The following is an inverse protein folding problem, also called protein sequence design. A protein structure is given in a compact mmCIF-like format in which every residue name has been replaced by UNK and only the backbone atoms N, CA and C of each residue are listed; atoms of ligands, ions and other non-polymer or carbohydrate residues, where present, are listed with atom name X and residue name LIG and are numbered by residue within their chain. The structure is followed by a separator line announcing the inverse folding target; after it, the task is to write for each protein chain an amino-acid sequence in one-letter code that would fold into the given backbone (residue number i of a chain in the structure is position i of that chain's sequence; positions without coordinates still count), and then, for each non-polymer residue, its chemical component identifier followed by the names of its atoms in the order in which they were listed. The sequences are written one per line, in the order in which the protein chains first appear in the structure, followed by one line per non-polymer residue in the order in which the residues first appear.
data_IF_341073455726
#
_entry.id   IF_341073455726
#
_cell.length_a   1.000
_cell.length_b   1.000
_cell.length_c   1.000
_cell.angle_alpha   90.00
_cell.angle_beta   90.00
_cell.angle_gamma   90.00
#
_symmetry.space_group_name_H-M   'P 1'
#
loop_
_entity.id
_entity.type
_entity.pdbx_description
1 polymer ?
#
# COMPACT_ATOMS: atom_id res chain seq x y z
N UNK A 1 -27.65 23.05 -23.12
CA UNK A 1 -27.31 21.76 -23.23
C UNK A 1 -25.65 22.35 -23.99
N UNK A 2 -24.79 23.10 -23.26
CA UNK A 2 -24.07 23.72 -24.22
C UNK A 2 -22.41 23.13 -24.06
N UNK A 3 -21.78 23.13 -24.75
CA UNK A 3 -20.31 21.97 -25.50
C UNK A 3 -19.45 22.49 -23.68
N UNK A 4 -18.94 21.36 -23.09
CA UNK A 4 -18.01 21.10 -22.76
C UNK A 4 -16.57 20.79 -23.65
N UNK A 5 -16.48 21.64 -23.99
CA UNK A 5 -15.14 21.60 -25.21
C UNK A 5 -13.59 21.17 -23.71
N UNK A 6 -13.81 20.30 -24.13
CA UNK A 6 -12.69 20.06 -23.22
C UNK A 6 -11.22 20.32 -22.95
N UNK A 7 -11.62 21.33 -21.82
CA UNK A 7 -10.27 22.01 -21.13
C UNK A 7 -8.77 21.83 -22.01
N UNK A 8 -9.13 19.99 -21.53
CA UNK A 8 -7.70 19.38 -22.32
C UNK A 8 -6.93 19.65 -23.17
N UNK A 9 -8.09 19.54 -24.21
CA UNK A 9 -7.84 20.27 -25.67
C UNK A 9 -7.17 21.70 -25.78
N UNK A 10 -7.72 22.78 -25.12
CA UNK A 10 -6.92 23.80 -25.59
C UNK A 10 -5.19 24.17 -24.95
N UNK A 11 -5.04 23.37 -23.97
CA UNK A 11 -3.50 23.41 -23.85
C UNK A 11 -2.96 22.85 -24.41
N UNK A 12 -3.33 21.51 -25.30
CA UNK A 12 -2.04 20.65 -25.92
C UNK A 12 -2.13 21.34 -27.44
N UNK A 13 -3.54 22.03 -27.60
CA UNK A 13 -3.19 22.85 -29.00
C UNK A 13 -1.96 23.49 -29.49
N UNK A 14 -1.35 24.42 -28.49
CA UNK A 14 -0.06 25.36 -28.96
C UNK A 14 0.98 24.94 -29.25
N UNK A 15 1.40 23.38 -28.05
CA UNK A 15 2.16 22.70 -28.98
C UNK A 15 2.60 21.79 -29.99
N UNK A 16 1.31 21.11 -30.20
CA UNK A 16 0.74 20.55 -31.35
C UNK A 16 0.88 21.18 -32.62
N UNK A 17 0.55 22.50 -32.23
CA UNK A 17 0.60 23.81 -33.42
C UNK A 17 2.14 23.53 -33.45
N UNK A 18 2.60 23.66 -32.30
CA UNK A 18 4.06 24.11 -32.56
C UNK A 18 5.14 22.83 -33.02
N UNK A 19 4.58 21.94 -33.12
CA UNK A 19 5.42 20.59 -33.48
C UNK A 19 5.10 20.49 -35.02
N UNK A 20 3.78 20.55 -35.11
CA UNK A 20 3.24 20.51 -36.39
C UNK A 20 4.13 21.70 -37.49
N UNK A 21 4.31 22.83 -37.13
CA UNK A 21 5.00 24.16 -37.62
C UNK A 21 6.58 23.56 -37.46
N UNK A 22 7.04 23.21 -36.55
CA UNK A 22 8.65 22.53 -36.41
C UNK A 22 8.75 21.85 -37.90
N UNK A 23 7.79 20.87 -37.85
CA UNK A 23 8.02 19.64 -38.77
C UNK A 23 7.60 20.12 -39.96
N UNK A 24 7.16 20.89 -40.77
CA UNK A 24 6.87 21.55 -41.99
C UNK A 24 7.82 22.23 -42.11
N UNK A 25 8.47 23.24 -40.90
CA UNK A 25 9.73 24.12 -41.59
C UNK A 25 11.00 23.38 -41.70
N UNK A 26 11.19 21.85 -41.23
CA UNK A 26 12.58 20.88 -41.37
C UNK A 26 11.91 20.67 -42.79
N UNK A 27 11.14 20.00 -43.20
CA UNK A 27 10.57 19.67 -44.64
C UNK A 27 10.62 20.60 -45.51
N UNK A 28 10.29 22.35 -45.26
CA UNK A 28 10.39 23.06 -46.26
C UNK A 28 12.49 23.23 -46.34
N UNK A 29 12.72 23.61 -45.25
CA UNK A 29 14.76 23.78 -45.07
C UNK A 29 14.98 22.71 -45.88
N UNK A 30 14.55 21.03 -46.10
CA UNK A 30 15.70 19.99 -46.47
C UNK A 30 15.14 19.90 -47.86
N UNK A 31 13.94 20.67 -47.95
CA UNK A 31 13.56 20.45 -49.48
C UNK A 31 14.31 22.23 -50.28
N UNK A 32 14.28 22.94 -49.50
CA UNK A 32 15.05 23.92 -50.20
C UNK A 32 16.15 24.16 -50.24
N UNK A 33 17.24 23.31 -49.66
CA UNK A 33 18.74 23.85 -49.09
C UNK A 33 19.05 22.18 -50.03
N UNK A 34 18.17 21.35 -50.39
CA UNK A 34 19.14 20.27 -51.26
C UNK A 34 18.14 20.20 -52.31
N UNK A 35 17.38 20.63 -52.81
CA UNK A 35 16.94 20.92 -53.98
C UNK A 35 16.60 19.64 -54.63
N UNK A 36 16.36 19.37 -55.91
CA UNK A 36 16.65 18.24 -56.66
C UNK A 36 16.89 16.87 -56.23
N UNK A 37 18.19 17.11 -55.44
CA UNK A 37 19.36 16.35 -54.89
C UNK A 37 19.04 15.23 -54.54
N UNK A 38 17.77 15.38 -53.75
CA UNK A 38 17.35 14.65 -52.41
C UNK A 38 15.95 13.93 -52.89
N UNK A 39 16.27 12.41 -53.01
CA UNK A 39 15.57 11.55 -53.32
C UNK A 39 13.46 11.66 -51.85
N UNK A 40 12.62 11.91 -52.29
CA UNK A 40 11.76 12.41 -51.51
C UNK A 40 11.11 11.53 -50.24
N UNK A 41 11.86 10.35 -50.57
CA UNK A 41 11.61 9.23 -49.82
C UNK A 41 12.39 9.36 -48.52
N UNK A 42 13.55 10.07 -48.74
CA UNK A 42 14.81 10.34 -47.60
C UNK A 42 14.35 11.97 -46.68
N UNK A 43 13.74 12.63 -47.44
CA UNK A 43 13.09 13.48 -46.92
C UNK A 43 11.83 13.52 -46.02
N UNK A 44 10.89 12.49 -46.10
CA UNK A 44 10.23 12.07 -45.19
C UNK A 44 10.30 11.27 -44.36
N UNK A 45 11.68 10.35 -44.59
CA UNK A 45 11.59 9.42 -43.36
C UNK A 45 12.66 10.45 -42.32
N UNK A 46 13.48 11.19 -42.51
CA UNK A 46 14.25 12.38 -41.88
C UNK A 46 13.40 13.47 -41.49
N UNK A 47 12.43 14.14 -41.94
CA UNK A 47 12.03 15.12 -41.66
C UNK A 47 10.38 14.78 -40.51
N UNK A 48 9.86 13.41 -41.01
CA UNK A 48 8.69 12.58 -40.46
C UNK A 48 8.90 11.91 -39.58
N UNK A 49 9.98 10.92 -39.75
CA UNK A 49 10.02 9.63 -38.82
C UNK A 49 10.84 10.07 -37.91
N UNK A 50 12.35 10.63 -38.14
CA UNK A 50 13.34 10.98 -37.31
C UNK A 50 12.89 12.19 -36.26
N UNK A 51 11.88 13.23 -36.90
CA UNK A 51 11.89 14.87 -36.05
C UNK A 51 10.59 14.03 -35.37
N UNK A 52 9.95 13.19 -35.52
CA UNK A 52 8.35 13.10 -35.21
C UNK A 52 9.20 12.20 -33.98
N UNK A 53 10.11 10.90 -34.03
CA UNK A 53 10.25 10.48 -33.08
C UNK A 53 11.44 10.91 -32.12
N UNK A 54 11.91 11.85 -32.44
CA UNK A 54 12.64 12.76 -31.57
C UNK A 54 11.77 13.36 -30.33
N UNK A 55 10.84 14.19 -31.10
CA UNK A 55 9.72 14.91 -30.77
C UNK A 55 9.06 14.72 -29.91
N UNK A 56 8.42 13.06 -29.77
CA UNK A 56 7.53 12.63 -29.12
C UNK A 56 8.82 11.78 -27.85
N UNK A 57 10.05 11.24 -28.21
CA UNK A 57 10.70 11.25 -26.25
C UNK A 57 11.22 12.73 -25.76
N UNK A 58 10.91 13.62 -26.44
CA UNK A 58 11.04 14.83 -25.42
C UNK A 58 10.36 15.57 -25.03
N UNK A 59 9.23 15.01 -25.60
CA UNK A 59 7.46 15.13 -25.14
C UNK A 59 7.44 14.60 -23.81
N UNK A 60 7.95 13.17 -24.02
CA UNK A 60 7.70 11.99 -23.12
C UNK A 60 9.10 12.41 -21.60
N UNK A 61 9.97 12.76 -22.06
CA UNK A 61 10.72 13.42 -20.88
C UNK A 61 10.78 14.64 -20.01
N UNK A 62 9.63 14.94 -20.71
CA UNK A 62 9.16 17.22 -20.28
C UNK A 62 8.17 16.23 -19.55
N UNK A 63 7.08 15.66 -19.60
CA UNK A 63 6.24 15.11 -18.76
C UNK A 63 6.98 14.41 -17.66
N UNK A 64 7.90 13.37 -17.72
CA UNK A 64 8.43 12.68 -16.26
C UNK A 64 9.68 14.03 -15.77
N UNK A 65 10.19 14.83 -16.55
CA UNK A 65 10.48 15.82 -16.00
C UNK A 65 9.91 16.87 -15.06
N UNK A 66 8.50 16.81 -15.65
CA UNK A 66 7.58 17.24 -14.83
C UNK A 66 7.01 16.61 -13.23
N UNK A 67 6.84 15.35 -13.73
CA UNK A 67 6.73 14.91 -12.47
C UNK A 67 7.84 14.18 -11.43
N UNK A 68 9.05 14.85 -11.55
CA UNK A 68 10.30 15.09 -10.97
C UNK A 68 11.16 13.57 -11.53
N UNK A 69 11.02 12.89 -12.24
CA UNK A 69 11.26 11.24 -12.74
C UNK A 69 11.99 11.47 -13.89
N UNK A 70 12.95 10.61 -14.11
CA UNK A 70 14.15 10.61 -15.28
C UNK A 70 14.38 9.42 -15.67
N UNK A 71 13.81 8.87 -16.96
CA UNK A 71 13.95 7.62 -17.84
C UNK A 71 15.25 7.72 -18.77
N UNK A 72 16.51 7.24 -18.45
CA UNK A 72 17.59 6.76 -19.29
C UNK A 72 17.64 6.49 -19.98
N UNK A 73 16.63 5.25 -20.55
CA UNK A 73 16.00 4.88 -21.61
C UNK A 73 15.59 5.77 -22.53
N UNK A 74 14.81 6.68 -21.97
CA UNK A 74 14.15 7.52 -23.03
C UNK A 74 15.11 8.25 -23.92
N UNK A 75 15.81 9.35 -22.69
CA UNK A 75 17.08 10.21 -23.22
C UNK A 75 17.92 9.28 -24.42
N UNK A 76 17.93 7.62 -23.91
CA UNK A 76 18.88 6.96 -25.12
C UNK A 76 18.30 6.74 -26.04
N UNK A 77 17.17 6.62 -26.36
CA UNK A 77 15.98 6.35 -27.67
C UNK A 77 16.14 7.57 -28.16
N UNK A 78 15.98 8.93 -27.58
CA UNK A 78 16.20 10.14 -27.86
C UNK A 78 17.81 10.30 -28.61
N UNK A 79 18.94 10.37 -28.24
CA UNK A 79 20.10 10.06 -28.73
C UNK A 79 20.39 9.14 -29.53
N UNK A 80 19.75 7.77 -29.89
CA UNK A 80 19.47 6.78 -30.67
C UNK A 80 19.20 7.87 -32.15
N UNK A 81 17.79 8.34 -32.06
CA UNK A 81 17.11 9.15 -33.34
C UNK A 81 18.47 10.39 -33.68
N UNK A 82 19.12 10.90 -32.94
CA UNK A 82 20.12 12.16 -33.25
C UNK A 82 21.17 11.34 -34.06
N UNK A 83 21.72 10.12 -33.78
CA UNK A 83 22.78 9.99 -34.37
C UNK A 83 22.34 9.19 -35.65
N UNK A 84 21.33 8.38 -35.51
CA UNK A 84 20.09 7.59 -36.95
C UNK A 84 20.48 8.91 -37.93
N UNK A 85 20.14 10.33 -37.61
CA UNK A 85 19.77 11.00 -38.14
C UNK A 85 21.18 11.54 -38.84
N UNK A 86 21.86 12.08 -38.34
CA UNK A 86 23.23 12.07 -38.38
C UNK A 86 23.96 11.18 -39.11
N UNK A 87 23.89 10.29 -39.08
CA UNK A 87 24.52 8.65 -40.02
C UNK A 87 23.56 9.01 -41.68
N UNK A 88 22.63 8.99 -41.66
CA UNK A 88 22.33 9.31 -42.53
C UNK A 88 22.63 10.71 -42.97
N UNK A 89 22.37 12.03 -42.50
CA UNK A 89 23.30 12.86 -43.17
C UNK A 89 24.55 12.32 -43.64
N UNK A 90 25.34 12.10 -43.26
CA UNK A 90 26.81 11.88 -43.89
C UNK A 90 27.18 10.77 -44.36
N UNK A 91 25.71 10.35 -45.00
CA UNK A 91 25.70 8.95 -45.48
C UNK A 91 25.51 9.81 -47.32
N UNK A 92 24.44 10.48 -47.13
CA UNK A 92 24.15 11.17 -48.13
C UNK A 92 25.05 12.38 -48.84
N UNK A 93 25.94 12.89 -47.91
CA UNK A 93 26.96 13.82 -47.98
C UNK A 93 28.51 12.88 -48.57
N UNK A 94 28.60 11.66 -48.15
CA UNK A 94 29.15 10.89 -49.31
C UNK A 94 29.02 10.51 -50.77
N UNK A 95 27.55 10.34 -50.93
CA UNK A 95 27.24 10.22 -51.94
C UNK A 95 26.78 11.17 -52.98
N UNK A 96 27.52 12.64 -52.76
CA UNK A 96 27.56 13.79 -52.93
C UNK A 96 28.55 14.27 -53.55
N UNK A 97 29.23 15.24 -54.14
CA UNK A 97 29.57 16.05 -54.35
C UNK A 97 29.63 17.34 -54.28
N UNK A 98 28.37 17.93 -53.81
CA UNK A 98 28.05 18.89 -52.99
C UNK A 98 28.85 19.48 -51.71
N UNK A 99 29.58 20.74 -51.55
CA UNK A 99 30.04 20.99 -50.17
C UNK A 99 28.76 21.95 -49.56
N UNK A 100 27.44 21.94 -50.39
CA UNK A 100 26.37 21.91 -49.47
C UNK A 100 25.76 20.58 -48.02
N UNK A 101 25.57 19.79 -48.55
CA UNK A 101 25.63 18.73 -47.95
C UNK A 101 26.37 18.26 -46.75
N UNK A 102 27.77 18.81 -46.68
CA UNK A 102 28.45 19.05 -45.70
C UNK A 102 28.50 19.75 -44.74
N UNK A 103 27.75 21.26 -45.44
CA UNK A 103 27.96 22.42 -44.69
C UNK A 103 26.24 21.95 -43.85
N UNK A 104 25.05 20.94 -44.45
CA UNK A 104 24.06 20.31 -43.89
C UNK A 104 24.47 19.32 -42.59
N UNK A 105 25.15 18.57 -42.52
CA UNK A 105 25.89 17.81 -41.86
C UNK A 105 26.43 18.17 -40.44
N UNK A 106 26.94 19.56 -40.78
CA UNK A 106 27.31 20.50 -39.76
C UNK A 106 26.47 21.57 -38.80
N UNK A 107 25.71 22.11 -39.46
CA UNK A 107 25.31 23.32 -39.40
C UNK A 107 23.34 22.46 -38.21
N UNK A 108 22.66 21.81 -39.39
CA UNK A 108 21.57 20.88 -38.87
C UNK A 108 21.83 20.68 -37.42
N UNK A 109 22.47 20.03 -36.81
CA UNK A 109 22.57 19.29 -35.51
C UNK A 109 22.92 20.98 -34.57
N UNK A 110 23.64 21.64 -35.02
CA UNK A 110 23.79 22.94 -34.24
C UNK A 110 22.55 23.69 -34.36
N UNK A 111 21.92 23.75 -35.37
CA UNK A 111 20.77 24.73 -35.16
C UNK A 111 19.58 24.03 -34.59
N UNK A 112 19.49 22.78 -34.83
CA UNK A 112 18.13 22.19 -33.73
C UNK A 112 18.29 22.47 -32.53
N UNK A 113 19.65 22.31 -32.12
CA UNK A 113 20.34 22.11 -30.36
C UNK A 113 20.11 24.06 -29.93
N UNK A 114 20.34 25.03 -30.64
CA UNK A 114 19.98 26.66 -30.23
C UNK A 114 18.50 26.69 -30.65
N UNK A 115 17.54 26.32 -31.02
CA UNK A 115 16.34 26.45 -31.38
C UNK A 115 15.81 25.43 -30.15
N UNK A 116 16.07 24.68 -29.56
CA UNK A 116 15.49 24.00 -28.23
C UNK A 116 16.15 25.07 -27.34
N UNK A 117 17.37 25.43 -26.98
CA UNK A 117 17.86 26.64 -25.75
C UNK A 117 16.51 27.67 -26.11
N UNK A 118 16.47 28.36 -27.40
CA UNK A 118 15.67 29.50 -27.58
C UNK A 118 14.13 29.37 -27.24
N UNK A 119 13.73 27.92 -26.96
CA UNK A 119 13.01 27.48 -27.07
C UNK A 119 12.40 27.80 -25.59
N UNK A 120 13.22 26.75 -24.88
CA UNK A 120 13.11 26.81 -23.10
C UNK A 120 13.54 28.09 -22.42
N UNK A 121 14.20 28.89 -23.11
CA UNK A 121 14.63 30.56 -22.63
C UNK A 121 12.89 30.90 -23.06
N UNK A 122 12.28 30.83 -24.04
CA UNK A 122 11.62 31.57 -24.67
C UNK A 122 9.78 31.18 -23.09
N UNK A 123 9.72 29.85 -22.70
CA UNK A 123 9.24 29.62 -21.48
C UNK A 123 9.37 29.84 -20.54
N UNK A 124 10.39 30.37 -19.95
CA UNK A 124 11.02 30.79 -18.83
C UNK A 124 10.31 32.00 -19.04
N UNK A 125 10.29 32.59 -20.14
CA UNK A 125 10.38 34.41 -20.09
C UNK A 125 8.53 34.42 -19.86
N UNK A 126 8.08 33.58 -20.72
CA UNK A 126 6.78 33.47 -20.65
C UNK A 126 6.08 33.24 -19.62
N UNK A 127 6.71 32.87 -18.63
CA UNK A 127 6.19 32.43 -16.85
C UNK A 127 7.23 33.35 -15.87
N UNK A 128 5.37 34.87 -15.20
CA UNK A 128 6.26 35.58 -14.37
C UNK A 128 6.93 35.15 -13.61
N UNK A 129 7.67 35.74 -13.06
CA UNK A 129 8.52 35.31 -11.33
C UNK A 129 7.46 34.86 -10.34
N UNK A 130 6.44 35.58 -9.95
CA UNK A 130 5.28 34.87 -9.07
C UNK A 130 4.73 33.47 -9.17
N UNK A 131 4.80 33.14 -10.83
CA UNK A 131 4.42 31.86 -11.32
C UNK A 131 5.54 30.73 -10.74
N UNK A 132 6.68 31.37 -11.11
CA UNK A 132 7.99 30.12 -10.76
C UNK A 132 8.15 29.84 -9.27
N UNK A 133 8.09 30.97 -8.28
CA UNK A 133 8.30 30.77 -6.83
C UNK A 133 6.80 29.75 -6.78
N UNK A 134 5.61 30.04 -7.05
CA UNK A 134 4.19 29.34 -6.95
C UNK A 134 4.81 27.83 -7.38
N UNK A 135 5.05 27.52 -8.42
CA UNK A 135 5.58 26.33 -8.42
C UNK A 135 6.53 25.34 -7.91
N UNK A 136 7.31 26.21 -7.73
CA UNK A 136 8.29 26.19 -6.18
C UNK A 136 8.03 25.90 -5.20
N UNK A 137 6.99 26.39 -4.39
CA UNK A 137 6.30 26.01 -3.22
C UNK A 137 5.57 24.95 -3.42
N UNK A 138 5.01 24.71 -4.54
CA UNK A 138 3.93 23.40 -4.75
C UNK A 138 4.56 22.17 -4.82
N UNK A 139 5.67 22.16 -5.59
CA UNK A 139 6.62 21.06 -5.51
C UNK A 139 7.44 21.09 -4.07
N UNK A 140 7.78 21.91 -3.18
CA UNK A 140 8.37 21.72 -2.35
C UNK A 140 7.34 20.96 -1.12
N UNK A 141 5.92 21.98 -1.30
CA UNK A 141 4.92 20.97 -0.10
C UNK A 141 4.97 20.12 -0.68
N UNK A 142 4.70 19.37 -1.72
CA UNK A 142 4.78 17.53 -2.51
C UNK A 142 5.47 16.73 -2.12
N UNK A 143 6.77 17.61 -1.95
CA UNK A 143 7.68 16.48 -1.49
C UNK A 143 7.48 16.30 -0.04
N UNK A 144 7.35 17.21 0.83
CA UNK A 144 7.08 17.18 2.51
C UNK A 144 6.01 16.35 2.82
N UNK A 145 5.09 16.34 2.03
CA UNK A 145 4.07 15.54 2.00
C UNK A 145 4.31 14.21 2.12
N UNK A 146 4.78 13.82 0.92
CA UNK A 146 5.04 12.62 0.69
C UNK A 146 6.31 12.09 1.34
N UNK A 147 7.42 13.00 1.72
CA UNK A 147 8.26 12.81 3.29
C UNK A 147 7.08 12.07 4.51
N UNK A 148 6.40 12.89 4.92
CA UNK A 148 5.09 13.14 6.07
C UNK A 148 5.06 11.21 5.89
N UNK A 149 4.15 11.08 4.64
CA UNK A 149 2.99 9.61 4.23
C UNK A 149 4.08 8.73 4.51
N UNK A 150 5.50 8.86 4.04
CA UNK A 150 6.34 7.82 4.02
C UNK A 150 6.84 7.62 5.53
N UNK A 151 6.87 8.32 6.51
CA UNK A 151 7.43 8.11 7.60
C UNK A 151 5.98 7.67 8.40
N UNK A 152 4.69 8.03 8.27
CA UNK A 152 4.04 7.42 9.16
C UNK A 152 3.43 6.57 8.31
N UNK A 153 3.44 5.72 7.30
CA UNK A 153 3.32 4.53 6.71
C UNK A 153 4.57 3.39 7.42
N UNK A 154 5.59 4.25 7.62
CA UNK A 154 6.82 3.34 8.57
C UNK A 154 6.70 3.46 9.74
N UNK A 155 6.19 4.18 10.48
CA UNK A 155 5.40 4.39 11.90
C UNK A 155 4.57 3.48 12.32
N UNK A 156 3.21 2.94 11.40
CA UNK A 156 2.64 2.00 11.74
C UNK A 156 2.90 0.35 11.61
N UNK A 157 3.22 0.69 10.16
CA UNK A 157 4.46 -0.91 9.98
C UNK A 157 4.88 -1.21 11.33
N UNK A 158 5.81 -0.32 11.64
CA UNK A 158 6.67 -0.95 13.08
C UNK A 158 5.84 -1.02 14.54
N UNK A 159 4.76 -0.26 14.53
CA UNK A 159 3.86 -0.80 15.17
C UNK A 159 2.73 -2.37 15.59
N UNK A 160 2.40 -2.29 14.19
CA UNK A 160 1.96 -3.91 13.50
C UNK A 160 2.95 -5.09 14.01
N UNK A 161 4.55 -4.51 13.62
CA UNK A 161 5.43 -5.71 13.48
C UNK A 161 5.86 -5.65 15.15
N UNK A 162 5.70 -5.13 16.09
CA UNK A 162 6.27 -5.70 17.23
C UNK A 162 4.58 -6.13 17.55
N UNK A 163 3.66 -5.43 17.30
CA UNK A 163 2.22 -6.09 17.67
C UNK A 163 2.18 -7.63 17.47
N UNK A 164 2.55 -7.87 15.93
CA UNK A 164 2.65 -9.56 15.60
C UNK A 164 3.85 -10.09 16.17
N UNK A 165 4.86 -9.73 16.73
CA UNK A 165 5.60 -10.15 17.50
C UNK A 165 5.70 -10.27 18.92
N UNK A 166 4.85 -10.01 19.98
CA UNK A 166 3.78 -9.91 20.98
C UNK A 166 3.25 -10.99 20.89
N UNK A 167 2.38 -10.86 19.93
CA UNK A 167 1.06 -11.84 19.72
C UNK A 167 2.16 -13.31 19.55
N UNK A 168 2.66 -13.57 18.74
CA UNK A 168 2.77 -14.38 18.39
C UNK A 168 3.99 -15.07 19.51
N UNK A 169 4.81 -14.39 20.76
CA UNK A 169 5.38 -14.79 21.54
C UNK A 169 4.75 -14.74 22.50
N UNK A 170 3.34 -14.73 22.82
CA UNK A 170 2.10 -14.98 23.66
C UNK A 170 1.54 -16.57 23.36
N UNK A 171 1.45 -16.32 21.97
CA UNK A 171 1.04 -17.89 21.57
C UNK A 171 1.50 -18.73 21.93
N UNK A 172 3.03 -18.71 22.07
CA UNK A 172 4.51 -19.57 21.61
C UNK A 172 4.16 -20.27 23.33
N UNK A 173 3.88 -18.73 24.56
CA UNK A 173 3.86 -19.31 25.93
C UNK A 173 3.02 -20.30 26.31
N UNK A 174 1.70 -19.73 25.74
CA UNK A 174 0.38 -20.37 25.95
C UNK A 174 0.21 -22.11 25.23
N UNK A 175 0.97 -22.37 24.15
CA UNK A 175 0.96 -23.30 23.46
C UNK A 175 1.82 -23.86 24.35
N UNK A 176 2.97 -24.10 24.80
CA UNK A 176 4.32 -24.52 25.94
C UNK A 176 3.26 -24.80 27.45
N UNK A 177 2.48 -24.11 27.67
CA UNK A 177 1.70 -24.25 29.14
C UNK A 177 0.59 -25.27 28.87
N UNK A 178 0.08 -24.95 27.63
CA UNK A 178 -0.89 -26.56 27.00
C UNK A 178 -0.16 -27.60 26.99
N UNK A 179 1.11 -27.85 26.36
CA UNK A 179 1.76 -29.11 25.87
C UNK A 179 2.15 -29.85 27.40
N UNK A 180 2.78 -28.72 28.35
CA UNK A 180 3.41 -29.11 29.76
C UNK A 180 1.86 -29.62 30.43
N UNK A 181 0.88 -28.78 30.75
CA UNK A 181 -0.34 -29.88 31.27
C UNK A 181 -0.95 -30.61 30.26
N UNK A 182 -0.67 -30.76 29.43
CA UNK A 182 -1.50 -32.18 29.03
C UNK A 182 -0.12 -33.05 28.83
N UNK A 183 1.19 -33.06 29.83
CA UNK A 183 2.47 -34.51 29.75
C UNK A 183 1.97 -34.33 31.44
N UNK A 184 1.56 -33.53 31.52
CA UNK A 184 1.16 -33.73 33.52
C UNK A 184 0.02 -34.45 33.73
N UNK A 185 -1.29 -34.11 32.70
CA UNK A 185 -2.20 -35.02 32.89
C UNK A 185 -1.98 -36.56 32.19
N UNK A 186 -1.50 -36.87 31.19
CA UNK A 186 -0.81 -37.99 30.74
C UNK A 186 -0.34 -38.87 31.74
N UNK A 187 0.68 -37.79 32.27
CA UNK A 187 1.53 -38.63 33.13
C UNK A 187 0.76 -39.20 34.46
N UNK A 188 -0.49 -38.40 35.11
CA UNK A 188 -1.46 -38.49 35.94
C UNK A 188 -1.98 -39.87 35.60
N UNK A 189 -2.77 -39.57 34.43
CA UNK A 189 -3.30 -40.84 34.16
C UNK A 189 -2.65 -42.52 33.40
N UNK A 190 -1.14 -42.04 33.30
CA UNK A 190 -0.73 -43.36 33.43
C UNK A 190 -0.66 -44.29 34.78
N UNK A 191 -0.28 -42.56 35.87
CA UNK A 191 -0.23 -43.59 36.99
C UNK A 191 -1.35 -44.47 37.85
N UNK A 192 -2.63 -43.51 37.35
CA UNK A 192 -3.94 -44.29 37.60
C UNK A 192 -4.39 -44.85 37.24
N UNK A 193 -3.90 -45.63 35.47
CA UNK A 193 -4.31 -46.89 34.92
C UNK A 193 -3.03 -48.05 35.42
N UNK A 194 -1.65 -47.27 35.82
CA UNK A 194 -1.04 -48.46 36.61
C UNK A 194 -1.36 -48.51 37.79
N UNK A 195 -2.04 -47.99 38.67
CA UNK A 195 -2.76 -48.73 39.87
C UNK A 195 -3.84 -49.22 39.55
N UNK A 196 -4.78 -49.29 38.44
CA UNK A 196 -5.96 -49.80 38.18
C UNK A 196 -5.24 -51.39 37.82
N UNK A 197 -4.23 -51.60 37.47
CA UNK A 197 -3.91 -52.53 36.57
C UNK A 197 -2.90 -53.41 38.28
N UNK A 198 -2.54 -52.70 38.76
CA UNK A 198 -2.07 -53.50 39.88
C UNK A 198 -3.06 -54.04 40.88
N UNK A 199 -2.19 -55.32 41.33
CA UNK A 199 -3.21 -56.51 41.85
C UNK A 199 -3.29 -55.98 43.19
N UNK A 200 -3.19 -55.10 44.35
CA UNK A 200 -2.98 -54.71 45.40
C UNK A 200 -4.50 -53.72 45.21
N UNK A 201 -4.44 -52.57 44.62
CA UNK A 201 -5.65 -51.45 44.64
C UNK A 201 -6.69 -52.12 43.82
N UNK A 202 -6.90 -52.74 42.75
CA UNK A 202 -8.05 -53.89 42.10
C UNK A 202 -8.67 -54.44 43.65
N UNK A 203 -8.08 -55.03 44.85
CA UNK A 203 -8.28 -55.86 45.65
C UNK A 203 -8.94 -54.85 46.94
N UNK A 204 -8.32 -53.81 46.97
CA UNK A 204 -8.33 -52.58 48.15
C UNK A 204 -10.03 -52.12 47.65
N UNK A 205 -9.91 -51.97 46.44
CA UNK A 205 -11.38 -51.26 46.05
C UNK A 205 -12.46 -52.40 45.83
N UNK A 206 -12.62 -53.48 45.88
CA UNK A 206 -13.18 -54.56 45.93
C UNK A 206 -13.41 -54.40 47.83
N UNK A 207 -12.45 -54.35 48.23
CA UNK A 207 -13.00 -54.91 49.80
C UNK A 207 -13.62 -53.87 50.75
N UNK A 208 -13.68 -52.31 50.23
CA UNK A 208 -14.94 -51.39 50.20
C UNK A 208 -16.23 -51.76 49.65
N UNK A 209 -16.34 -52.59 48.51
CA UNK A 209 -17.74 -53.08 47.98
C UNK A 209 -18.56 -54.20 48.93
N UNK A 210 -17.41 -54.77 50.09
CA UNK A 210 -18.33 -55.35 50.77
C UNK A 210 -19.87 -54.68 51.00
N UNK A 211 -20.92 -55.34 50.86
CA UNK A 211 -22.58 -54.61 51.33
C UNK A 211 -22.57 -54.12 52.25
N UNK A 212 -22.89 -52.80 52.74
CA UNK A 212 -22.97 -51.98 53.33
C UNK A 212 -24.36 -51.68 52.66
N UNK A 213 -25.02 -51.01 51.69
CA UNK A 213 -26.72 -50.98 51.32
C UNK A 213 -26.34 -52.32 50.37
N UNK A 214 -27.73 -52.82 49.75
CA UNK A 214 -27.93 -53.77 49.03
C UNK A 214 -28.44 -52.88 47.05
N UNK A 215 -28.53 -51.67 47.44
CA UNK A 215 -28.86 -50.72 46.06
C UNK A 215 -28.00 -49.94 45.32
N UNK A 216 -26.45 -49.74 46.16
CA UNK A 216 -25.67 -49.07 46.01
C UNK A 216 -24.66 -49.58 44.59
N UNK A 217 -24.51 -49.17 43.72
CA UNK A 217 -23.11 -49.93 43.11
C UNK A 217 -22.31 -48.65 42.68
N UNK A 218 -21.24 -48.52 43.66
CA UNK A 218 -20.39 -47.12 43.58
C UNK A 218 -19.91 -47.75 42.20
N UNK A 219 -20.14 -47.16 41.09
CA UNK A 219 -19.37 -46.82 40.21
C UNK A 219 -18.47 -45.80 39.81
N UNK A 220 -17.68 -46.15 40.30
CA UNK A 220 -16.17 -44.56 40.06
C UNK A 220 -16.15 -44.49 38.15
N UNK A 221 -17.05 -43.39 38.05
CA UNK A 221 -16.90 -42.84 36.68
C UNK A 221 -15.93 -41.75 36.21
N UNK A 222 -14.83 -42.23 35.83
CA UNK A 222 -13.92 -40.60 35.73
C UNK A 222 -14.92 -39.73 34.99
N UNK A 223 -14.93 -38.16 35.42
CA UNK A 223 -15.52 -36.94 34.33
C UNK A 223 -14.96 -36.74 33.36
N UNK A 224 -15.76 -37.08 32.16
CA UNK A 224 -15.14 -36.81 31.12
C UNK A 224 -15.21 -35.43 30.74
N UNK A 225 -14.21 -34.62 30.53
CA UNK A 225 -13.44 -33.52 30.07
C UNK A 225 -13.51 -33.59 28.50
N UNK A 226 -15.24 -33.00 28.11
CA UNK A 226 -15.05 -32.39 27.12
C UNK A 226 -15.20 -31.08 26.74
N UNK A 227 -14.78 -30.61 26.19
CA UNK A 227 -14.26 -28.94 25.70
C UNK A 227 -15.56 -28.09 25.95
N UNK A 228 -17.30 -28.51 25.45
CA UNK A 228 -18.65 -28.06 25.65
C UNK A 228 -18.87 -28.04 27.03
N UNK A 229 -18.26 -29.03 27.67
CA UNK A 229 -19.19 -29.14 28.74
C UNK A 229 -18.05 -28.42 30.33
N UNK A 230 -16.91 -28.19 29.94
CA UNK A 230 -15.71 -26.96 30.34
C UNK A 230 -16.42 -25.77 30.56
N UNK A 231 -16.85 -25.29 29.42
CA UNK A 231 -17.29 -24.11 28.54
C UNK A 231 -18.47 -23.78 29.56
N UNK A 232 -19.65 -24.49 29.15
CA UNK A 232 -20.98 -24.08 30.24
C UNK A 232 -20.72 -24.31 31.65
N UNK A 233 -19.71 -24.63 32.12
CA UNK A 233 -19.68 -24.53 33.55
C UNK A 233 -18.89 -23.33 33.62
N UNK A 234 -17.74 -22.80 33.11
CA UNK A 234 -17.55 -21.15 33.13
C UNK A 234 -18.26 -19.98 33.22
N UNK A 235 -19.41 -20.17 31.72
CA UNK A 235 -20.36 -19.44 31.56
C UNK A 235 -21.30 -19.04 32.82
N UNK A 236 -21.64 -20.97 33.10
CA UNK A 236 -22.69 -20.72 34.37
C UNK A 236 -22.07 -19.89 35.63
N UNK A 237 -20.84 -19.58 35.45
CA UNK A 237 -20.67 -18.76 36.60
C UNK A 237 -20.67 -17.11 36.61
N UNK A 238 -20.38 -16.44 35.85
CA UNK A 238 -20.11 -15.15 35.44
C UNK A 238 -21.31 -13.99 35.33
N UNK A 239 -21.41 -13.09 35.29
CA UNK A 239 -22.19 -11.93 35.19
C UNK A 239 -23.26 -12.12 33.81
N UNK A 240 -24.02 -12.15 33.85
CA UNK A 240 -25.21 -11.99 32.98
C UNK A 240 -25.24 -11.23 32.11
N UNK A 241 -25.41 -10.95 30.80
CA UNK A 241 -25.38 -9.93 29.56
C UNK A 241 -26.37 -8.53 30.04
N UNK A 242 -27.50 -8.61 30.77
CA UNK A 242 -28.07 -8.02 31.38
C UNK A 242 -27.58 -6.54 32.81
N UNK A 243 -26.61 -8.08 33.66
CA UNK A 243 -26.24 -7.41 34.88
C UNK A 243 -24.81 -6.36 34.32
N UNK A 244 -23.99 -6.85 33.06
CA UNK A 244 -23.24 -6.63 32.01
C UNK A 244 -23.29 -4.93 31.51
N UNK A 245 -24.71 -4.85 31.02
CA UNK A 245 -25.74 -4.06 30.40
C UNK A 245 -25.17 -2.85 31.46
N UNK A 246 -26.07 -3.42 32.92
CA UNK A 246 -26.57 -1.96 33.64
C UNK A 246 -25.24 -1.44 34.36
N UNK A 247 -23.76 -2.90 34.52
CA UNK A 247 -22.81 -2.10 35.40
C UNK A 247 -22.07 -0.90 34.12
N UNK A 248 -22.06 -1.08 32.88
CA UNK A 248 -21.45 -0.53 31.88
C UNK A 248 -22.44 0.96 31.48
N UNK A 249 -23.24 0.80 31.52
CA UNK A 249 -24.38 1.84 31.52
C UNK A 249 -23.90 3.02 32.89
N UNK A 250 -24.31 2.21 34.02
CA UNK A 250 -23.53 3.01 35.63
C UNK A 250 -22.00 3.58 35.58
N UNK A 251 -21.16 3.03 35.21
CA UNK A 251 -19.80 3.32 34.69
C UNK A 251 -19.61 4.60 33.86
N UNK A 252 -20.15 4.64 33.01
CA UNK A 252 -20.17 5.69 31.95
C UNK A 252 -20.44 6.97 32.03
N UNK A 253 -21.88 6.75 32.88
CA UNK A 253 -22.52 7.68 33.40
C UNK A 253 -22.22 8.40 34.72
N UNK A 254 -20.78 7.67 35.60
CA UNK A 254 -20.68 8.11 36.56
C UNK A 254 -19.76 9.83 36.60
N UNK A 255 -19.66 9.84 35.76
CA UNK A 255 -19.04 11.44 35.40
C UNK A 255 -19.28 11.93 34.23
N UNK A 256 -19.20 13.36 33.91
CA UNK A 256 -19.52 14.53 33.16
C UNK A 256 -18.21 15.42 32.87
N UNK A 257 -17.75 14.97 31.20
CA UNK A 257 -17.91 14.51 29.99
C UNK A 257 -18.14 13.17 30.76
N UNK A 258 -18.97 12.01 29.49
CA UNK A 258 -18.92 10.58 30.02
C UNK A 258 -17.74 9.95 29.80
N UNK A 259 -17.01 8.58 30.34
CA UNK A 259 -15.84 8.20 30.48
C UNK A 259 -15.58 7.36 29.12
N UNK A 260 -14.14 7.22 28.76
CA UNK A 260 -14.13 6.55 27.52
C UNK A 260 -14.52 5.05 27.52
N UNK A 261 -14.42 4.40 26.54
CA UNK A 261 -14.23 2.85 26.44
C UNK A 261 -13.02 2.23 27.49
N UNK A 262 -12.04 2.27 27.10
CA UNK A 262 -10.95 2.11 28.06
C UNK A 262 -10.99 2.53 29.93
N UNK A 263 -11.56 3.60 29.37
CA UNK A 263 -11.23 4.13 30.93
C UNK A 263 -12.33 3.10 32.03
N UNK A 264 -13.55 2.56 31.18
CA UNK A 264 -14.98 1.96 31.55
C UNK A 264 -13.85 0.44 32.04
N UNK A 265 -13.39 -0.17 30.83
CA UNK A 265 -12.92 -1.09 30.99
C UNK A 265 -11.70 -1.30 32.11
N UNK A 266 -11.07 -0.52 32.76
CA UNK A 266 -10.34 -0.07 33.68
C UNK A 266 -10.86 -0.34 34.73
N UNK A 267 -12.11 0.02 35.23
CA UNK A 267 -12.71 0.83 36.49
C UNK A 267 -13.76 -0.76 36.65
N UNK A 268 -14.15 -1.12 35.77
CA UNK A 268 -15.05 -2.95 35.58
C UNK A 268 -14.09 -3.63 36.40
N UNK A 269 -12.80 -3.61 35.89
CA UNK A 269 -11.86 -5.26 36.17
C UNK A 269 -11.57 -4.19 37.74
N UNK A 270 -11.14 -3.28 37.52
CA UNK A 270 -10.73 -2.84 39.12
C UNK A 270 -12.12 -2.65 40.38
N UNK A 271 -12.79 -2.90 39.77
CA UNK A 271 -14.24 -3.07 40.86
C UNK A 271 -14.49 -4.60 40.89
N UNK A 272 -13.31 -5.31 40.26
CA UNK A 272 -13.61 -6.85 40.76
C UNK A 272 -14.29 -7.57 39.39
N UNK A 273 -14.64 -7.20 38.58
CA UNK A 273 -15.41 -7.70 37.79
C UNK A 273 -14.88 -8.55 36.60
N UNK A 274 -15.58 -9.91 36.39
CA UNK A 274 -14.69 -10.37 35.25
C UNK A 274 -15.39 -10.71 34.12
N UNK A 275 -15.10 -10.32 33.44
CA UNK A 275 -15.95 -10.65 31.38
C UNK A 275 -14.90 -10.57 30.14
N UNK A 276 -15.37 -11.52 29.45
CA UNK A 276 -13.82 -11.54 28.24
C UNK A 276 -14.57 -9.99 27.51
N UNK A 277 -13.24 -9.37 26.63
CA UNK A 277 -13.46 -8.38 25.98
C UNK A 277 -14.07 -8.36 25.17
N UNK A 278 -14.73 -9.59 24.38
CA UNK A 278 -15.68 -9.67 23.73
C UNK A 278 -16.97 -8.75 23.77
N UNK A 279 -17.39 -9.94 25.01
CA UNK A 279 -18.87 -9.64 25.95
C UNK A 279 -18.95 -8.12 26.16
N UNK A 280 -17.70 -7.15 26.70
CA UNK A 280 -17.33 -6.16 27.72
C UNK A 280 -17.52 -4.93 26.23
N UNK A 281 -17.32 -5.53 24.73
CA UNK A 281 -17.32 -4.67 23.83
C UNK A 281 -18.48 -4.43 23.67
N UNK A 282 -19.15 -6.00 23.37
CA UNK A 282 -20.80 -6.08 22.61
C UNK A 282 -21.58 -5.16 24.01
N UNK A 283 -21.22 -5.13 25.23
CA UNK A 283 -22.30 -4.88 25.68
C UNK A 283 -22.15 -3.00 25.63
N UNK A 284 -20.47 -2.81 25.93
CA UNK A 284 -20.64 -1.17 25.41
C UNK A 284 -20.88 -0.36 24.27
N UNK A 285 -21.17 -1.43 23.42
CA UNK A 285 -21.93 -0.98 21.52
C UNK A 285 -23.41 -0.75 22.28
N UNK A 286 -24.37 -1.89 23.20
CA UNK A 286 -25.58 -1.64 23.49
C UNK A 286 -26.02 -0.76 23.86
N UNK A 287 -24.92 -0.27 24.81
CA UNK A 287 -25.08 0.90 26.03
C UNK A 287 -25.12 2.62 25.42
N UNK A 288 -24.46 2.42 24.82
CA UNK A 288 -23.86 3.39 24.05
C UNK A 288 -24.88 4.05 22.51
N UNK A 289 -25.07 2.91 21.99
CA UNK A 289 -25.87 3.23 21.10
C UNK A 289 -27.44 3.47 21.33
N UNK A 290 -27.91 4.25 20.91
CA UNK A 290 -29.51 4.88 21.37
C UNK A 290 -30.29 3.64 20.18
N UNK A 291 -31.09 2.89 21.25
CA UNK A 291 -32.09 2.08 20.40
C UNK A 291 -32.68 3.03 19.25
N UNK A 292 -32.78 2.57 17.88
CA UNK A 292 -33.55 3.40 16.59
C UNK A 292 -34.50 2.44 17.19
N UNK A 293 -35.89 2.92 17.77
CA UNK A 293 -37.23 2.77 18.07
C UNK A 293 -37.60 2.38 16.33
N UNK A 294 -37.93 0.97 16.10
CA UNK A 294 -38.76 0.91 15.07
C UNK A 294 -40.12 1.29 15.07
#
# INVERSE_FOLDING_TARGET
MTVAINKKLLTVLPAVAMTVVSMVLTVIVVVMWLGESMPWGVALVVGLGLDGGWLATLAYERRLAAQGDHNNAVTGVGWGFGLVATGVLVAHAIGEESAGAWLAVSWLPLAAKALWLVHGLWERTALTPKALDSIRSIQQRARDEAAVARAQLRAVAGTEETRLVAVTQAGARVARVQAETAGELAGAWSVLEAARQGDGTARALTCVTERVTPESHPSWELPVWSPADTRALLESAGLTDAELDRIVYELINSQTPPLSYREVASRFRAAGHSASETRLRASWRRVTTPAVEA
#
